data_IF_439419961057
#
_entry.id   IF_439419961057
#
_cell.length_a   1.000
_cell.length_b   1.000
_cell.length_c   1.000
_cell.angle_alpha   90.00
_cell.angle_beta   90.00
_cell.angle_gamma   90.00
#
_symmetry.space_group_name_H-M   'P 1'
#
loop_
_entity.id
_entity.type
_entity.pdbx_description
1 polymer ?
#
# COMPACT_ATOMS: atom_id res chain seq x y z
N UNK A 1 -4.35 -14.53 25.81
CA UNK A 1 -4.41 -14.81 24.37
C UNK A 1 -3.98 -14.84 23.51
N UNK A 2 -3.30 -15.68 22.61
CA UNK A 2 -2.35 -15.43 21.85
C UNK A 2 -2.71 -14.71 20.35
N UNK A 3 -2.06 -13.58 20.30
CA UNK A 3 -2.32 -12.48 19.56
C UNK A 3 -1.96 -13.54 18.01
N UNK A 4 -3.04 -13.73 17.28
CA UNK A 4 -3.01 -14.45 15.97
C UNK A 4 -1.70 -13.43 14.86
N UNK A 5 -1.03 -14.60 14.37
CA UNK A 5 -0.23 -13.72 13.95
C UNK A 5 -0.80 -12.85 12.37
N UNK A 6 -0.27 -11.62 11.91
CA UNK A 6 -0.48 -11.20 10.84
C UNK A 6 -0.76 -11.82 9.52
N UNK A 7 -1.53 -12.33 8.71
CA UNK A 7 -1.39 -12.69 7.56
C UNK A 7 -1.07 -11.96 6.73
N UNK A 8 0.15 -12.43 5.40
CA UNK A 8 0.46 -11.43 4.75
C UNK A 8 0.37 -12.01 3.36
N UNK A 9 -0.85 -12.00 2.25
CA UNK A 9 -0.82 -12.33 1.00
C UNK A 9 0.14 -11.51 -0.11
N UNK A 10 0.76 -12.44 -0.85
CA UNK A 10 1.74 -11.78 -1.75
C UNK A 10 1.41 -12.18 -2.70
N UNK A 11 1.39 -11.39 -4.03
CA UNK A 11 1.07 -11.80 -5.14
C UNK A 11 1.76 -11.63 -6.11
N UNK A 12 2.39 -12.60 -7.31
CA UNK A 12 3.38 -11.64 -8.07
C UNK A 12 2.77 -12.23 -9.44
N UNK A 13 3.06 -11.70 -10.78
CA UNK A 13 2.65 -12.23 -12.25
C UNK A 13 3.36 -13.48 -12.08
N UNK A 14 2.66 -14.74 -12.71
CA UNK A 14 3.49 -15.68 -13.77
C UNK A 14 3.87 -15.50 -15.26
N UNK A 15 5.04 -14.75 -15.74
CA UNK A 15 6.05 -14.60 -16.41
C UNK A 15 7.20 -14.84 -16.28
N UNK A 16 7.71 -15.23 -17.27
CA UNK A 16 9.25 -16.06 -17.11
C UNK A 16 10.36 -15.07 -16.57
N UNK A 17 10.15 -13.47 -16.48
CA UNK A 17 10.76 -12.72 -16.01
C UNK A 17 10.42 -12.39 -14.42
N UNK A 18 9.57 -12.92 -14.18
CA UNK A 18 9.02 -13.43 -12.53
C UNK A 18 9.77 -14.57 -11.93
N UNK A 19 10.00 -15.46 -12.42
CA UNK A 19 10.93 -16.69 -11.95
C UNK A 19 12.01 -16.08 -10.26
N UNK A 20 12.56 -15.16 -10.65
CA UNK A 20 13.93 -14.76 -9.98
C UNK A 20 12.89 -14.30 -8.77
N UNK A 21 11.30 -13.28 -8.91
CA UNK A 21 10.36 -13.26 -7.56
C UNK A 21 9.99 -13.80 -6.96
N UNK A 22 9.66 -15.29 -6.98
CA UNK A 22 9.76 -16.49 -6.32
C UNK A 22 10.66 -17.01 -5.39
N UNK A 23 11.60 -17.19 -6.26
CA UNK A 23 13.24 -17.20 -5.20
C UNK A 23 13.35 -16.45 -4.53
N UNK A 24 13.03 -15.01 -4.96
CA UNK A 24 13.76 -14.21 -3.57
C UNK A 24 12.71 -13.86 -2.70
N UNK A 25 11.16 -13.95 -2.73
CA UNK A 25 10.37 -14.32 -1.68
C UNK A 25 10.65 -15.14 -0.65
N UNK A 26 11.26 -16.53 -1.38
CA UNK A 26 11.69 -17.92 -0.64
C UNK A 26 12.79 -17.54 -0.05
N UNK A 27 13.64 -16.98 -0.47
CA UNK A 27 15.06 -16.29 -0.11
C UNK A 27 14.79 -15.62 1.40
N UNK A 28 14.21 -14.48 0.80
CA UNK A 28 13.11 -13.54 2.37
C UNK A 28 12.82 -14.23 3.24
N UNK A 29 12.22 -15.07 3.12
CA UNK A 29 10.99 -15.89 3.84
C UNK A 29 12.07 -17.09 4.91
N UNK A 30 13.37 -17.24 4.36
CA UNK A 30 14.36 -18.34 4.96
C UNK A 30 14.79 -17.68 6.07
N UNK A 31 15.07 -16.13 5.99
CA UNK A 31 15.86 -15.21 7.05
C UNK A 31 15.55 -15.21 8.62
N UNK A 32 16.30 -16.07 9.43
CA UNK A 32 16.06 -16.05 10.77
C UNK A 32 14.69 -15.11 11.41
N UNK A 33 14.00 -15.98 12.01
CA UNK A 33 13.02 -14.98 12.97
C UNK A 33 12.00 -14.16 11.80
N UNK A 34 12.39 -14.21 10.18
CA UNK A 34 10.83 -13.72 9.69
C UNK A 34 9.34 -14.09 9.90
N UNK A 35 9.36 -15.65 9.79
CA UNK A 35 8.35 -15.93 9.71
C UNK A 35 7.79 -16.31 11.50
N UNK A 36 8.34 -15.59 12.22
CA UNK A 36 7.75 -15.11 13.62
C UNK A 36 7.04 -14.30 13.75
N UNK A 37 7.10 -13.20 12.74
CA UNK A 37 6.74 -11.74 12.84
C UNK A 37 5.08 -11.95 11.77
N UNK A 38 4.96 -13.04 10.60
CA UNK A 38 3.92 -13.17 10.33
C UNK A 38 3.76 -14.30 9.50
N UNK A 39 2.54 -14.50 8.87
CA UNK A 39 2.03 -15.79 8.34
C UNK A 39 2.41 -15.73 6.48
N UNK A 40 2.93 -15.59 6.10
CA UNK A 40 3.02 -15.45 4.14
C UNK A 40 1.96 -16.59 3.69
N UNK A 41 1.42 -15.73 2.65
CA UNK A 41 0.53 -16.82 1.41
C UNK A 41 0.54 -16.12 0.62
N UNK A 42 1.24 -16.92 -0.32
CA UNK A 42 2.05 -16.63 -1.91
C UNK A 42 1.11 -17.28 -2.69
N UNK A 43 0.29 -16.20 -3.12
CA UNK A 43 -0.66 -16.68 -4.47
C UNK A 43 0.68 -17.14 -5.46
N UNK A 44 0.02 -18.63 -6.35
CA UNK A 44 1.04 -19.19 -7.78
C UNK A 44 -0.39 -19.78 -7.96
N UNK A 45 0.07 -19.82 -9.53
CA UNK A 45 -0.72 -20.21 -10.31
C UNK A 45 -0.45 -21.82 -10.09
N UNK A 46 -1.28 -22.75 -10.51
CA UNK A 46 -0.77 -24.23 -10.35
C UNK A 46 0.28 -24.64 -11.17
N UNK A 47 0.18 -23.90 -12.63
CA UNK A 47 1.14 -24.27 -13.81
C UNK A 47 2.86 -24.08 -12.75
N UNK A 48 2.83 -23.16 -12.25
CA UNK A 48 4.07 -22.40 -11.82
C UNK A 48 4.88 -23.57 -11.09
N UNK A 49 3.84 -23.72 -9.89
CA UNK A 49 4.11 -24.91 -8.73
C UNK A 49 4.68 -26.53 -9.06
N UNK A 50 4.02 -26.72 -10.04
CA UNK A 50 4.57 -28.28 -10.80
C UNK A 50 5.79 -28.24 -11.56
N UNK A 51 6.49 -26.72 -12.10
CA UNK A 51 7.53 -26.86 -12.40
C UNK A 51 9.06 -26.88 -11.47
N UNK A 52 8.23 -25.86 -10.16
CA UNK A 52 8.96 -26.05 -8.69
C UNK A 52 9.85 -27.05 -8.02
N UNK A 53 8.92 -28.30 -8.25
CA UNK A 53 8.83 -29.31 -7.50
C UNK A 53 10.32 -30.01 -6.64
N UNK A 54 11.40 -29.35 -7.50
CA UNK A 54 13.06 -29.91 -7.50
C UNK A 54 13.61 -29.23 -6.54
N UNK A 55 13.89 -28.12 -6.36
CA UNK A 55 14.66 -27.39 -5.70
C UNK A 55 14.90 -26.75 -4.46
N UNK A 56 13.73 -27.50 -3.99
CA UNK A 56 13.60 -25.87 -2.28
C UNK A 56 13.34 -27.06 -0.90
N UNK A 57 14.56 -28.24 -0.94
CA UNK A 57 13.91 -29.00 0.32
C UNK A 57 14.45 -28.68 1.79
N UNK A 58 14.85 -27.35 1.70
CA UNK A 58 15.15 -26.85 3.09
C UNK A 58 14.44 -25.71 3.81
N UNK A 59 13.28 -25.78 2.81
CA UNK A 59 12.00 -24.36 3.10
C UNK A 59 10.62 -25.58 4.12
N UNK A 60 10.60 -24.95 4.72
CA UNK A 60 8.91 -25.31 5.25
C UNK A 60 7.66 -25.01 4.48
N UNK A 61 7.78 -25.52 3.50
CA UNK A 61 6.78 -24.95 2.28
C UNK A 61 5.61 -25.81 2.67
N UNK A 62 4.01 -25.27 2.75
CA UNK A 62 3.23 -26.05 2.51
C UNK A 62 2.19 -25.44 1.61
N UNK A 63 1.55 -26.40 0.67
CA UNK A 63 0.68 -26.17 -0.32
C UNK A 63 -0.44 -26.19 0.22
N UNK A 64 -1.41 -24.85 0.42
CA UNK A 64 -2.75 -24.78 0.61
C UNK A 64 -4.18 -24.87 0.09
N UNK A 65 -4.99 -25.54 0.02
CA UNK A 65 -6.01 -24.90 -0.82
C UNK A 65 -7.33 -24.05 -0.73
N UNK A 66 -7.25 -23.88 1.05
CA UNK A 66 -8.26 -22.91 1.63
C UNK A 66 -7.41 -22.26 2.71
N UNK A 67 -7.70 -21.05 2.99
CA UNK A 67 -7.02 -20.10 3.75
C UNK A 67 -6.83 -20.95 5.41
N UNK A 68 -8.07 -21.55 5.46
CA UNK A 68 -7.85 -22.03 7.21
C UNK A 68 -6.75 -23.41 7.30
N UNK A 69 -6.32 -23.74 6.20
CA UNK A 69 -5.31 -24.60 5.97
C UNK A 69 -3.57 -23.85 6.26
N UNK A 70 -3.82 -22.77 6.26
CA UNK A 70 -2.73 -22.10 6.65
C UNK A 70 -2.32 -22.10 7.81
N UNK A 71 -0.75 -22.13 7.68
CA UNK A 71 -0.15 -22.63 9.15
C UNK A 71 1.11 -21.36 9.43
N UNK A 72 1.14 -21.11 10.96
CA UNK A 72 2.17 -20.02 11.20
C UNK A 72 3.64 -20.93 11.35
N UNK A 73 4.32 -19.75 11.14
CA UNK A 73 6.10 -21.13 10.80
C UNK A 73 6.22 -21.71 9.71
N UNK A 74 5.08 -21.40 8.92
CA UNK A 74 5.21 -21.97 7.52
C UNK A 74 5.20 -20.95 5.94
N UNK A 75 5.64 -20.64 5.15
CA UNK A 75 5.51 -20.69 3.76
C UNK A 75 4.29 -21.03 3.78
N UNK A 76 3.08 -20.43 3.10
CA UNK A 76 2.15 -21.29 2.74
C UNK A 76 1.55 -20.61 1.32
N UNK A 77 1.69 -21.92 0.24
CA UNK A 77 1.31 -21.56 -1.27
C UNK A 77 0.33 -21.59 -1.56
N UNK A 78 -0.91 -21.05 -1.81
CA UNK A 78 -2.18 -20.68 -2.55
C UNK A 78 -2.06 -21.17 -3.56
N UNK A 79 -2.41 -22.29 -4.20
CA UNK A 79 -2.30 -22.43 -5.92
C UNK A 79 -3.64 -22.03 -6.37
N UNK A 80 -4.04 -21.30 -6.98
CA UNK A 80 -4.78 -20.56 -7.80
C UNK A 80 -5.34 -21.38 -8.98
N UNK A 81 -6.10 -21.37 -9.74
CA UNK A 81 -6.63 -22.11 -11.11
C UNK A 81 -7.65 -21.13 -11.59
N UNK A 82 -7.02 -20.06 -12.81
CA UNK A 82 -7.59 -19.53 -13.45
C UNK A 82 -8.97 -20.19 -14.60
N UNK A 83 -9.71 -19.48 -14.78
CA UNK A 83 -10.85 -20.55 -15.77
C UNK A 83 -10.02 -19.27 -16.89
N UNK A 84 -9.92 -20.94 -18.27
CA UNK A 84 -9.27 -20.23 -19.38
C UNK A 84 -10.34 -19.59 -20.50
N UNK A 85 -11.25 -19.66 -20.01
CA UNK A 85 -12.29 -18.85 -21.16
C UNK A 85 -12.73 -17.75 -21.01
N UNK A 86 -12.19 -17.14 -19.45
CA UNK A 86 -12.49 -15.76 -18.88
C UNK A 86 -10.94 -15.15 -19.35
N UNK A 87 -10.02 -15.93 -18.95
CA UNK A 87 -8.47 -15.17 -19.13
C UNK A 87 -7.71 -15.56 -20.47
N UNK A 88 -8.18 -15.22 -21.26
CA UNK A 88 -7.89 -15.09 -22.80
C UNK A 88 -6.58 -14.18 -23.01
N UNK A 89 -6.49 -12.95 -22.72
CA UNK A 89 -5.26 -12.31 -22.39
C UNK A 89 -4.66 -12.05 -20.94
N UNK A 90 -3.30 -12.27 -20.78
CA UNK A 90 -2.81 -11.18 -19.87
C UNK A 90 -3.42 -10.37 -18.70
N UNK A 91 -4.28 -9.10 -19.17
CA UNK A 91 -5.35 -8.22 -18.56
C UNK A 91 -6.29 -8.83 -17.95
N UNK A 92 -6.93 -10.14 -18.48
CA UNK A 92 -7.62 -11.19 -17.96
C UNK A 92 -7.49 -11.60 -16.94
N UNK A 93 -6.74 -12.45 -16.92
CA UNK A 93 -5.36 -12.90 -15.82
C UNK A 93 -5.26 -12.32 -14.81
N UNK A 94 -4.79 -10.92 -14.67
CA UNK A 94 -4.40 -9.97 -13.87
C UNK A 94 -6.04 -9.24 -12.98
N UNK A 95 -6.99 -9.28 -14.38
CA UNK A 95 -8.37 -8.63 -13.56
C UNK A 95 -8.88 -9.78 -12.46
N UNK A 96 -8.83 -11.32 -13.39
CA UNK A 96 -9.33 -12.12 -12.21
C UNK A 96 -8.67 -12.54 -11.30
N UNK A 97 -7.54 -12.39 -10.77
CA UNK A 97 -6.53 -12.15 -10.14
C UNK A 97 -6.90 -11.15 -8.58
N UNK A 98 -7.06 -10.20 -9.32
CA UNK A 98 -7.39 -9.18 -8.02
C UNK A 98 -8.60 -9.14 -8.09
N UNK A 99 -10.12 -9.61 -8.66
CA UNK A 99 -11.36 -10.34 -8.15
C UNK A 99 -10.92 -11.30 -7.42
N UNK A 100 -10.06 -12.38 -7.26
CA UNK A 100 -10.05 -13.37 -5.89
C UNK A 100 -9.65 -12.53 -4.87
N UNK A 101 -8.49 -11.89 -4.99
CA UNK A 101 -8.13 -11.67 -3.96
C UNK A 101 -8.82 -10.39 -3.09
N UNK A 102 -9.61 -10.10 -3.70
CA UNK A 102 -10.98 -8.95 -3.06
C UNK A 102 -11.85 -9.90 -2.51
N UNK A 103 -12.61 -11.17 -3.13
CA UNK A 103 -13.13 -12.13 -2.46
C UNK A 103 -12.27 -13.06 -1.39
N UNK A 104 -11.43 -13.26 -1.44
CA UNK A 104 -10.86 -13.90 -0.40
C UNK A 104 -10.56 -13.00 0.88
N UNK A 105 -10.29 -11.64 0.94
CA UNK A 105 -9.92 -10.54 1.56
C UNK A 105 -11.29 -10.27 2.86
N UNK A 106 -12.38 -10.39 1.69
CA UNK A 106 -13.98 -10.38 2.35
C UNK A 106 -14.33 -11.67 3.56
N UNK A 107 -13.66 -12.81 2.98
CA UNK A 107 -13.33 -14.18 3.48
C UNK A 107 -12.39 -14.04 4.79
N UNK A 108 -11.70 -13.00 5.21
CA UNK A 108 -10.67 -12.85 6.29
C UNK A 108 -9.58 -13.97 5.94
N UNK A 109 -9.32 -14.22 4.55
CA UNK A 109 -8.40 -14.96 4.53
C UNK A 109 -6.48 -14.05 4.61
N UNK A 110 -6.51 -13.17 4.73
CA UNK A 110 -5.44 -12.39 4.80
C UNK A 110 -6.15 -10.97 5.74
N UNK A 111 -4.70 -10.02 6.19
CA UNK A 111 -4.52 -9.04 6.87
C UNK A 111 -4.46 -8.07 5.89
N UNK A 112 -3.18 -8.43 4.58
CA UNK A 112 -2.68 -6.95 4.04
C UNK A 112 -2.36 -7.73 2.79
N UNK A 113 -1.87 -7.32 2.30
CA UNK A 113 -1.01 -7.32 0.51
C UNK A 113 -0.20 -6.63 -0.01
N UNK A 114 0.74 -7.55 -0.75
CA UNK A 114 2.01 -6.92 -0.85
C UNK A 114 2.01 -7.38 -2.24
N UNK A 115 2.03 -6.95 -3.59
CA UNK A 115 2.72 -7.24 -4.74
C UNK A 115 4.11 -7.16 -4.56
N UNK A 116 4.23 -7.97 -5.49
CA UNK A 116 5.89 -7.47 -6.51
C UNK A 116 5.76 -5.86 -7.29
N UNK A 117 6.60 -5.58 -7.58
CA UNK A 117 7.07 -4.36 -9.03
C UNK A 117 6.56 -4.96 -10.20
N UNK A 118 5.33 -5.07 -10.47
CA UNK A 118 5.41 -5.11 -12.18
C UNK A 118 5.57 -3.61 -12.94
N UNK A 119 5.92 -3.99 -14.30
CA UNK A 119 5.76 -3.08 -15.29
C UNK A 119 4.42 -2.97 -15.89
N UNK A 120 3.63 -3.36 -15.32
CA UNK A 120 1.76 -2.90 -15.50
C UNK A 120 1.11 -2.06 -14.19
N UNK A 121 0.99 -0.98 -14.61
CA UNK A 121 0.52 -0.02 -13.24
C UNK A 121 -0.49 -0.22 -12.71
N UNK A 122 -0.28 -0.74 -11.24
CA UNK A 122 -1.32 -0.70 -10.16
C UNK A 122 -2.91 -0.46 -10.27
N UNK A 123 -3.14 0.26 -11.36
CA UNK A 123 -4.56 0.50 -12.07
C UNK A 123 -5.56 -0.85 -12.24
N UNK A 124 -4.59 -2.11 -12.61
CA UNK A 124 -5.94 -2.97 -12.50
C UNK A 124 -6.32 -3.94 -11.27
N UNK A 125 -5.38 -3.58 -10.41
CA UNK A 125 -6.17 -3.64 -8.63
C UNK A 125 -6.90 -3.08 -8.44
N UNK A 126 -7.05 -1.25 -8.60
CA UNK A 126 -7.88 -0.44 -8.58
C UNK A 126 -9.09 -0.48 -9.44
N UNK A 127 -8.91 -0.80 -10.78
CA UNK A 127 -10.33 -0.94 -11.93
C UNK A 127 -11.18 -2.09 -10.92
N UNK A 128 -9.93 -3.30 -10.95
CA UNK A 128 -10.69 -4.54 -10.49
C UNK A 128 -11.87 -4.25 -8.79
N UNK A 129 -11.20 -3.34 -7.82
CA UNK A 129 -11.90 -2.44 -6.77
C UNK A 129 -13.20 -1.96 -6.97
N UNK A 130 -12.82 -0.77 -7.91
CA UNK A 130 -13.70 0.05 -8.77
C UNK A 130 -14.61 -0.65 -9.51
N UNK A 131 -14.90 -1.86 -10.15
CA UNK A 131 -15.98 -2.54 -10.42
C UNK A 131 -16.58 -3.18 -9.22
N UNK A 132 -16.12 -3.75 -8.22
CA UNK A 132 -16.99 -4.66 -7.34
C UNK A 132 -17.66 -3.56 -6.53
N UNK A 133 -17.04 -2.38 -6.69
CA UNK A 133 -17.78 -1.12 -5.17
C UNK A 133 -18.77 -0.84 -5.45
N UNK A 134 -20.18 -0.75 -4.53
CA UNK A 134 -21.23 -0.21 -4.69
C UNK A 134 -21.46 0.94 -4.05
N UNK A 135 -20.61 1.22 -3.41
CA UNK A 135 -20.75 2.49 -2.45
C UNK A 135 -20.01 3.69 -3.01
N UNK A 136 -20.33 5.14 -2.94
CA UNK A 136 -20.18 6.47 -3.01
C UNK A 136 -18.55 6.52 -2.24
N UNK A 137 -17.36 6.77 -2.50
CA UNK A 137 -16.00 5.91 -2.65
C UNK A 137 -15.06 6.66 -1.84
N UNK A 138 -14.03 6.71 -1.20
CA UNK A 138 -13.26 7.32 -0.85
C UNK A 138 -11.91 7.54 -1.91
N UNK A 139 -11.59 8.53 -2.31
CA UNK A 139 -10.53 8.27 -3.56
C UNK A 139 -9.42 7.42 -3.16
N UNK A 140 -9.02 6.64 -4.58
CA UNK A 140 -7.72 5.96 -4.20
C UNK A 140 -6.47 6.66 -4.35
N UNK A 141 -5.76 6.79 -3.69
CA UNK A 141 -4.03 7.78 -3.86
C UNK A 141 -3.29 6.56 -3.74
N UNK A 142 -2.22 7.00 -4.17
CA UNK A 142 -0.78 6.36 -3.87
C UNK A 142 0.35 7.17 -3.25
N UNK A 143 1.05 6.48 -2.19
CA UNK A 143 1.75 7.27 -1.12
C UNK A 143 2.99 6.71 -1.65
N UNK A 144 4.58 7.27 -2.11
CA UNK A 144 5.76 6.84 -2.36
C UNK A 144 6.21 7.01 -0.95
N UNK A 145 7.00 6.11 -0.20
CA UNK A 145 8.19 6.12 0.79
C UNK A 145 9.23 6.23 0.83
N UNK A 146 10.58 7.29 1.06
CA UNK A 146 12.18 6.52 1.23
C UNK A 146 12.20 6.85 2.92
N UNK A 147 13.23 7.01 3.38
CA UNK A 147 13.57 6.97 5.05
C UNK A 147 13.25 8.62 4.75
N UNK A 148 13.61 9.36 3.66
CA UNK A 148 13.64 10.65 3.51
C UNK A 148 12.28 11.38 3.68
N UNK A 149 11.53 11.28 2.21
CA UNK A 149 10.71 11.64 1.34
C UNK A 149 9.42 10.67 1.25
N UNK A 150 7.97 11.14 1.51
CA UNK A 150 6.93 10.71 1.66
C UNK A 150 6.01 11.61 0.53
N UNK A 151 5.86 10.79 -0.88
CA UNK A 151 5.11 11.82 -2.04
C UNK A 151 3.67 10.92 -2.51
N UNK A 152 2.63 11.93 -2.33
CA UNK A 152 1.32 11.34 -2.52
C UNK A 152 0.90 11.97 -3.52
N UNK A 153 0.88 10.52 -5.24
CA UNK A 153 0.26 11.07 -6.41
C UNK A 153 -1.62 11.02 -6.33
N UNK A 154 -2.16 11.81 -6.59
CA UNK A 154 -3.70 11.52 -6.94
C UNK A 154 -3.94 12.07 -8.11
N UNK A 155 -4.53 10.75 -8.88
CA UNK A 155 -5.35 10.61 -10.09
C UNK A 155 -6.21 12.47 -9.87
N UNK A 156 -5.97 13.50 -10.84
CA UNK A 156 -6.70 14.58 -10.99
C UNK A 156 -8.08 14.13 -10.77
N UNK A 157 -9.06 14.54 -10.21
CA UNK A 157 -10.55 14.39 -10.16
C UNK A 157 -11.09 14.36 -11.61
N UNK A 158 -11.17 13.39 -12.21
CA UNK A 158 -11.07 13.33 -13.24
C UNK A 158 -11.07 14.54 -14.43
N UNK A 159 -10.66 14.13 -15.57
CA UNK A 159 -9.80 16.07 -16.14
C UNK A 159 -10.87 15.95 -17.41
N UNK A 160 -12.23 15.62 -16.77
CA UNK A 160 -13.21 17.06 -17.67
C UNK A 160 -13.40 18.24 -17.34
N UNK A 161 -12.45 19.14 -18.33
CA UNK A 161 -12.36 20.57 -18.32
C UNK A 161 -13.55 20.82 -18.51
N UNK A 162 -14.61 20.54 -18.24
CA UNK A 162 -15.92 21.05 -17.98
C UNK A 162 -16.63 20.97 -16.47
N UNK A 163 -15.90 20.27 -15.70
CA UNK A 163 -16.38 20.38 -13.82
C UNK A 163 -16.08 22.04 -14.18
N UNK A 164 -17.62 22.46 -13.35
CA UNK A 164 -17.46 23.88 -12.52
C UNK A 164 -16.09 23.83 -11.42
N UNK A 165 -15.76 25.13 -11.23
CA UNK A 165 -14.32 25.72 -10.96
C UNK A 165 -14.87 25.22 -8.83
N UNK A 166 -16.49 25.34 -9.00
CA UNK A 166 -17.04 25.03 -7.37
C UNK A 166 -16.68 23.47 -7.01
N UNK A 167 -16.59 22.25 -8.24
CA UNK A 167 -16.70 20.90 -7.97
C UNK A 167 -15.21 20.46 -8.04
N UNK A 168 -14.54 21.48 -8.94
CA UNK A 168 -13.00 21.42 -8.28
C UNK A 168 -12.12 21.52 -7.19
N UNK A 169 -12.71 22.34 -6.26
CA UNK A 169 -12.11 22.97 -5.08
C UNK A 169 -13.20 21.49 -4.12
N UNK A 170 -14.12 21.54 -4.13
CA UNK A 170 -14.71 20.44 -3.15
C UNK A 170 -14.09 18.82 -3.58
N UNK A 171 -13.32 18.14 -4.36
CA UNK A 171 -12.89 17.45 -4.79
C UNK A 171 -11.62 17.49 -4.57
N UNK A 172 -10.68 18.32 -4.63
CA UNK A 172 -9.21 18.87 -3.80
C UNK A 172 -9.52 18.82 -2.54
N UNK A 173 -10.41 19.30 -1.58
CA UNK A 173 -10.38 19.73 -0.01
C UNK A 173 -11.57 17.86 0.61
N UNK A 174 -11.71 17.20 -0.58
CA UNK A 174 -11.84 16.05 0.03
C UNK A 174 -11.00 14.73 -0.32
N UNK A 175 -10.05 15.16 -1.35
CA UNK A 175 -8.61 14.67 -1.53
C UNK A 175 -7.96 14.77 -0.24
N UNK A 176 -7.72 16.17 -0.11
CA UNK A 176 -6.46 16.66 0.81
C UNK A 176 -6.77 15.84 2.42
N UNK A 177 -8.42 16.23 2.18
CA UNK A 177 -9.08 15.39 3.60
C UNK A 177 -8.91 14.08 3.97
N UNK A 178 -8.98 13.62 2.90
CA UNK A 178 -8.95 11.50 3.14
C UNK A 178 -7.51 11.95 3.30
N UNK A 179 -6.47 12.18 2.69
CA UNK A 179 -4.90 12.37 2.64
C UNK A 179 -4.41 12.13 4.31
N UNK A 180 -5.37 13.65 5.14
CA UNK A 180 -4.98 13.86 6.01
C UNK A 180 -4.99 12.69 7.37
N UNK A 181 -6.50 12.29 7.20
CA UNK A 181 -7.26 11.13 7.70
C UNK A 181 -5.81 9.62 7.90
N UNK A 182 -5.90 9.79 6.51
CA UNK A 182 -4.77 8.45 6.26
C UNK A 182 -3.52 8.65 6.94
N UNK A 183 -3.10 10.13 6.94
CA UNK A 183 -1.87 10.19 7.32
C UNK A 183 -1.96 9.95 9.24
N UNK A 184 -2.82 10.51 9.69
CA UNK A 184 -3.54 10.34 11.00
C UNK A 184 -3.45 8.80 11.50
N UNK A 185 -4.16 7.95 10.60
CA UNK A 185 -4.83 6.65 11.05
C UNK A 185 -3.14 5.41 10.67
N UNK A 186 -2.67 5.47 9.43
CA UNK A 186 -1.52 4.54 8.92
C UNK A 186 -0.19 4.87 9.55
N UNK A 187 -0.05 6.77 9.67
CA UNK A 187 1.51 6.73 10.21
C UNK A 187 1.54 7.29 11.50
N UNK A 188 0.78 7.20 11.91
CA UNK A 188 0.06 7.88 13.77
C UNK A 188 0.84 9.04 13.42
N UNK A 189 0.25 9.86 12.55
CA UNK A 189 0.59 11.47 12.58
C UNK A 189 -0.31 12.17 13.18
N UNK A 190 -0.29 13.30 14.29
CA UNK A 190 -1.95 13.76 14.58
C UNK A 190 -1.99 15.18 14.19
N UNK A 191 -1.24 15.62 13.68
CA UNK A 191 -1.19 17.06 12.91
C UNK A 191 -0.33 16.96 11.61
N UNK A 192 -0.86 16.38 10.68
CA UNK A 192 0.03 16.13 9.32
C UNK A 192 -0.06 17.73 8.56
N UNK A 193 1.73 17.86 8.38
CA UNK A 193 1.63 18.97 8.07
C UNK A 193 1.76 18.67 6.17
N UNK A 194 1.01 19.27 5.34
CA UNK A 194 0.72 18.87 3.95
C UNK A 194 1.54 20.14 2.72
N UNK A 195 2.37 19.58 2.22
CA UNK A 195 3.25 20.34 1.14
C UNK A 195 2.21 20.28 0.08
N UNK A 196 1.53 21.24 -0.60
CA UNK A 196 0.58 21.06 -2.04
C UNK A 196 1.65 21.51 -3.33
N UNK A 197 1.69 20.40 -3.60
CA UNK A 197 2.38 20.70 -5.12
C UNK A 197 1.91 21.13 -6.72
N UNK A 198 1.53 21.90 -7.15
CA UNK A 198 0.82 22.15 -8.40
C UNK A 198 1.38 23.39 -9.18
N UNK A 199 1.38 23.23 -10.48
CA UNK A 199 1.36 24.35 -11.15
C UNK A 199 -0.06 25.56 -10.73
N UNK A 200 0.45 26.27 -10.47
CA UNK A 200 -0.38 27.79 -9.72
C UNK A 200 -2.08 28.10 -10.35
N UNK A 201 -2.66 26.91 -10.24
CA UNK A 201 -4.04 27.17 -10.96
C UNK A 201 -4.79 28.01 -9.49
N UNK A 202 -5.41 28.83 -10.09
CA UNK A 202 -6.37 29.42 -8.80
C UNK A 202 -7.17 29.14 -8.33
N UNK A 203 -7.92 27.92 -8.48
CA UNK A 203 -8.75 27.41 -7.35
C UNK A 203 -8.12 27.03 -6.07
N UNK A 204 -6.97 26.72 -6.27
CA UNK A 204 -6.08 25.75 -5.74
C UNK A 204 -6.36 26.72 -4.41
N UNK A 205 -5.56 27.69 -4.52
CA UNK A 205 -5.38 28.73 -3.55
C UNK A 205 -6.67 29.42 -2.79
N UNK A 206 -7.76 29.01 -3.35
CA UNK A 206 -9.06 29.02 -2.92
C UNK A 206 -9.11 28.00 -1.85
N UNK A 207 -8.41 27.01 -2.28
CA UNK A 207 -9.23 25.77 -1.88
C UNK A 207 -8.66 25.10 -0.47
N UNK A 208 -6.99 25.86 -0.32
CA UNK A 208 -6.17 25.64 0.38
C UNK A 208 -6.83 27.07 1.40
N UNK A 209 -7.27 28.21 1.07
CA UNK A 209 -7.99 28.62 2.28
C UNK A 209 -8.87 28.16 2.95
N UNK A 210 -10.07 27.69 2.12
CA UNK A 210 -10.82 26.62 3.21
C UNK A 210 -10.40 25.60 3.87
N UNK A 211 -9.62 24.87 3.50
CA UNK A 211 -8.98 24.00 3.92
C UNK A 211 -8.30 24.18 5.12
N UNK A 212 -7.88 25.19 5.25
CA UNK A 212 -7.21 25.82 6.47
C UNK A 212 -8.09 26.40 7.46
N UNK A 213 -8.98 27.48 6.94
CA UNK A 213 -10.25 28.09 7.76
C UNK A 213 -11.32 27.12 8.14
N UNK A 214 -11.50 26.28 7.30
CA UNK A 214 -12.88 25.50 7.68
C UNK A 214 -12.59 23.95 8.39
N UNK A 215 -11.65 23.73 8.14
CA UNK A 215 -11.13 22.02 8.29
C UNK A 215 -10.07 22.27 9.06
N UNK A 216 -9.57 23.19 9.47
CA UNK A 216 -8.54 23.58 10.62
C UNK A 216 -7.18 22.37 10.24
N UNK A 217 -6.90 22.49 8.31
CA UNK A 217 -6.12 21.34 7.83
C UNK A 217 -4.82 21.87 7.72
N UNK A 218 -3.55 21.45 8.07
CA UNK A 218 -1.73 22.03 8.25
C UNK A 218 -1.43 21.82 6.19
N UNK A 219 -2.07 22.47 5.32
CA UNK A 219 -1.82 22.08 3.99
C UNK A 219 -1.06 23.36 3.64
N UNK A 220 -0.31 23.38 2.92
CA UNK A 220 0.80 24.43 2.40
C UNK A 220 0.52 24.31 1.13
N UNK A 221 1.41 25.98 0.70
CA UNK A 221 1.23 25.69 -0.91
C UNK A 221 0.27 26.83 -1.62
N UNK A 222 0.37 26.26 -3.04
CA UNK A 222 0.65 25.76 -3.92
C UNK A 222 2.24 26.20 -3.97
N UNK A 223 2.85 24.92 -4.21
CA UNK A 223 4.65 24.72 -4.17
C UNK A 223 5.24 24.31 -5.48
N UNK A 224 6.20 24.84 -6.04
CA UNK A 224 6.69 24.55 -7.53
C UNK A 224 7.60 23.27 -7.18
N UNK A 225 7.87 22.28 -7.71
CA UNK A 225 9.19 21.27 -6.98
C UNK A 225 10.54 21.96 -7.03
N UNK A 226 10.76 22.89 -7.71
CA UNK A 226 11.83 24.00 -7.41
C UNK A 226 12.17 24.65 -5.68
N UNK A 227 10.99 25.30 -5.49
CA UNK A 227 10.53 25.51 -4.48
C UNK A 227 10.93 24.80 -2.93
N UNK A 228 10.90 23.01 -3.18
CA UNK A 228 10.96 22.33 -2.13
C UNK A 228 12.01 21.40 -2.59
N UNK A 229 13.04 21.94 -3.84
CA UNK A 229 13.82 20.83 -4.17
C UNK A 229 14.82 20.85 -2.99
N UNK A 230 15.20 21.76 -1.62
CA UNK A 230 16.57 21.69 -0.82
C UNK A 230 15.56 20.29 0.50
N UNK A 231 16.74 19.95 0.83
CA UNK A 231 16.16 19.22 2.14
C UNK A 231 15.71 19.49 3.56
N UNK A 232 16.35 21.01 3.15
CA UNK A 232 15.58 21.83 4.54
C UNK A 232 14.27 22.27 4.42
N UNK A 233 13.89 22.52 3.31
CA UNK A 233 12.36 22.92 2.99
C UNK A 233 11.71 21.71 3.12
N UNK A 234 11.90 20.33 2.69
CA UNK A 234 11.05 19.06 2.78
C UNK A 234 11.00 18.87 4.22
N UNK A 235 11.83 19.02 4.88
CA UNK A 235 11.86 18.67 6.53
C UNK A 235 10.66 19.26 7.39
N UNK A 236 10.14 20.25 6.46
CA UNK A 236 8.66 20.86 7.11
C UNK A 236 7.59 20.53 6.56
N UNK A 237 7.78 19.68 6.15
CA UNK A 237 6.15 18.74 5.71
C UNK A 237 6.80 17.28 6.09
N UNK A 238 5.50 16.70 6.59
CA UNK A 238 5.43 15.42 6.61
C UNK A 238 5.28 14.10 5.63
N UNK A 239 4.56 15.22 4.36
CA UNK A 239 4.38 14.69 2.97
C UNK A 239 4.20 15.58 2.26
N UNK A 240 4.78 15.39 0.80
CA UNK A 240 4.02 16.34 -0.47
C UNK A 240 3.02 15.70 -1.13
N UNK A 241 2.10 16.06 -1.34
CA UNK A 241 0.71 15.83 -2.37
C UNK A 241 1.28 16.68 -3.83
N UNK A 242 1.70 15.96 -4.77
CA UNK A 242 1.85 16.03 -5.86
C UNK A 242 0.13 15.92 -7.23
N UNK A 243 -0.05 16.84 -7.82
CA UNK A 243 -1.06 17.17 -8.69
C UNK A 243 -0.90 17.53 -9.70
N UNK A 244 0.33 18.47 -10.13
CA UNK A 244 0.81 18.70 -11.66
C UNK A 244 1.47 17.14 -12.65
N UNK A 245 0.93 16.91 -13.46
CA UNK A 245 1.55 15.99 -14.66
C UNK A 245 2.36 15.37 -14.68
N UNK A 246 3.40 16.94 -15.36
CA UNK A 246 4.68 16.73 -15.99
C UNK A 246 5.53 16.73 -14.63
N UNK A 247 5.73 17.18 -13.46
CA UNK A 247 6.35 17.00 -12.39
C UNK A 247 6.52 15.80 -11.48
N UNK A 248 5.18 15.51 -11.92
CA UNK A 248 4.75 14.08 -11.35
C UNK A 248 5.81 12.61 -11.52
N UNK A 249 5.58 12.62 -12.95
CA UNK A 249 6.58 12.06 -14.01
C UNK A 249 7.81 11.59 -13.14
N UNK A 250 8.92 13.00 -13.52
CA UNK A 250 10.47 12.95 -13.17
C UNK A 250 10.68 12.35 -11.74
N UNK A 251 9.93 13.43 -10.52
CA UNK A 251 9.85 12.86 -9.28
C UNK A 251 9.67 11.25 -8.84
N UNK A 252 8.11 10.74 -9.73
CA UNK A 252 8.43 9.32 -9.41
C UNK A 252 8.88 8.40 -9.73
N UNK A 253 9.75 8.70 -10.90
CA UNK A 253 11.21 8.38 -11.64
C UNK A 253 12.27 8.23 -10.74
N UNK A 254 12.58 9.37 -10.15
CA UNK A 254 13.55 9.52 -9.34
C UNK A 254 13.36 8.41 -7.70
N UNK A 255 11.81 8.60 -7.27
CA UNK A 255 11.45 7.94 -6.32
C UNK A 255 12.04 6.18 -6.60
N UNK A 256 11.08 6.12 -7.95
CA UNK A 256 11.50 4.74 -8.00
C UNK A 256 12.61 4.00 -8.14
N UNK A 257 14.00 4.95 -8.81
CA UNK A 257 15.25 4.83 -8.73
C UNK A 257 15.76 4.73 -7.37
N UNK A 258 15.01 5.02 -6.24
CA UNK A 258 15.27 5.06 -4.76
C UNK A 258 15.08 3.84 -4.08
N UNK A 259 14.25 3.16 -4.99
CA UNK A 259 13.52 1.93 -4.28
C UNK A 259 12.50 2.31 -3.35
N UNK A 260 11.70 3.18 -3.47
CA UNK A 260 10.33 3.58 -2.59
C UNK A 260 9.49 2.78 -2.53
N UNK A 261 8.84 2.81 -1.77
CA UNK A 261 8.04 1.73 -1.08
C UNK A 261 6.17 2.44 -1.79
N UNK A 262 5.76 1.43 -2.55
CA UNK A 262 4.45 2.35 -2.70
C UNK A 262 3.41 1.60 -1.93
N UNK A 263 2.24 2.04 -1.44
CA UNK A 263 1.34 2.10 -0.83
C UNK A 263 -0.21 2.57 -1.31
N UNK A 264 -0.88 1.83 -2.02
CA UNK A 264 -2.41 2.14 -2.67
C UNK A 264 -3.07 2.25 -1.35
N UNK A 265 -3.73 3.59 -0.98
CA UNK A 265 -4.74 4.04 0.08
C UNK A 265 -6.18 3.81 -1.12
N UNK A 266 -7.21 3.61 0.04
CA UNK A 266 -8.89 3.73 -0.49
C UNK A 266 -9.10 2.80 -0.55
N UNK A 267 -8.12 1.52 -0.86
CA UNK A 267 -8.66 0.05 -1.02
C UNK A 267 -9.41 -0.72 0.78
N UNK A 268 -10.12 -1.64 0.25
CA UNK A 268 -10.37 -2.02 1.77
C UNK A 268 -9.82 -2.75 3.02
N UNK A 269 -8.13 -2.92 2.11
CA UNK A 269 -7.04 -3.43 2.88
C UNK A 269 -5.84 -2.34 2.09
N UNK A 270 -4.57 -3.05 3.20
CA UNK A 270 -3.40 -2.47 3.25
C UNK A 270 -2.92 -2.89 1.87
N UNK A 271 -2.57 -1.85 1.18
CA UNK A 271 -1.85 -3.15 -0.22
C UNK A 271 -0.43 -2.13 -0.33
N UNK A 272 0.85 -2.70 -0.44
CA UNK A 272 2.05 -2.39 -0.36
C UNK A 272 2.62 -2.61 -1.44
N UNK A 273 3.56 -2.39 -2.25
CA UNK A 273 4.87 -2.68 -3.31
C UNK A 273 5.94 -2.24 -3.04
N UNK A 274 7.34 -2.70 -3.38
CA UNK A 274 8.68 -1.71 -3.57
C UNK A 274 8.14 -1.29 -5.26
N UNK A 275 8.62 -0.12 -5.47
CA UNK A 275 8.50 0.34 -6.75
C UNK A 275 9.01 -0.60 -7.79
N UNK A 276 10.49 -0.42 -7.67
CA UNK A 276 11.57 -1.05 -8.56
C UNK A 276 12.19 -2.37 -7.28
N UNK A 277 13.44 -2.84 -8.44
CA UNK A 277 14.22 -3.89 -7.86
C UNK A 277 15.59 -3.48 -8.38
N UNK A 278 16.82 -3.80 -7.56
CA UNK A 278 17.86 -3.46 -8.07
C UNK A 278 17.96 -4.35 -9.25
N UNK A 279 18.35 -3.68 -10.38
CA UNK A 279 18.93 -4.23 -11.96
C UNK A 279 20.17 -4.32 -12.31
N UNK A 280 21.25 -5.61 -11.64
CA UNK A 280 22.03 -5.42 -11.61
C UNK A 280 22.38 -6.11 -12.47
N UNK A 281 23.67 -6.55 -13.45
CA UNK A 281 24.60 -8.02 -14.31
C UNK A 281 24.61 -9.25 -12.90
N UNK A 282 24.44 -8.51 -11.87
CA UNK A 282 24.65 -9.63 -10.88
C UNK A 282 23.53 -9.33 -9.64
N UNK A 283 22.40 -9.50 -9.67
CA UNK A 283 21.59 -8.60 -8.51
C UNK A 283 21.74 -9.25 -6.86
N UNK A 284 22.04 -7.84 -6.31
CA UNK A 284 22.86 -8.05 -4.97
C UNK A 284 21.51 -8.63 -4.45
N UNK A 285 21.26 -9.99 -4.13
CA UNK A 285 19.87 -10.66 -3.75
C UNK A 285 19.66 -10.55 -2.34
N UNK A 286 20.79 -9.58 -1.56
CA UNK A 286 20.36 -9.16 -0.42
C UNK A 286 19.87 -7.94 -0.53
N UNK A 287 19.57 -7.22 -0.92
CA UNK A 287 19.33 -5.66 -1.04
C UNK A 287 17.58 -6.20 -1.83
N UNK A 288 17.85 -6.88 -2.71
CA UNK A 288 16.37 -6.75 -3.25
C UNK A 288 15.14 -8.00 -1.99
N UNK A 289 15.86 -8.54 -1.39
CA UNK A 289 15.33 -9.42 -0.04
C UNK A 289 14.91 -8.35 0.81
N UNK A 290 16.28 -7.29 1.28
CA UNK A 290 15.87 -6.54 2.21
C UNK A 290 14.53 -5.72 1.97
N UNK A 291 14.37 -4.83 0.23
CA UNK A 291 13.18 -4.02 -0.57
C UNK A 291 12.17 -4.72 -0.35
N UNK A 292 11.76 -6.21 -0.36
CA UNK A 292 11.07 -7.31 -0.20
C UNK A 292 10.00 -6.95 1.21
N UNK A 293 11.06 -7.04 2.38
CA UNK A 293 10.86 -7.22 3.93
C UNK A 293 10.01 -6.14 4.28
N UNK A 294 11.18 -4.69 3.66
CA UNK A 294 10.66 -3.86 3.89
C UNK A 294 8.80 -3.56 3.24
N UNK A 295 8.94 -3.49 2.36
CA UNK A 295 7.39 -3.62 1.53
C UNK A 295 6.24 -4.17 3.00
N UNK A 296 6.45 -5.32 3.20
CA UNK A 296 6.03 -6.53 3.82
C UNK A 296 5.93 -5.26 5.56
N UNK A 297 7.23 -5.11 5.92
CA UNK A 297 6.89 -4.52 7.25
C UNK A 297 5.80 -2.89 7.33
N UNK A 298 6.20 -2.48 6.28
CA UNK A 298 5.65 -1.28 6.06
C UNK A 298 4.15 -1.34 6.12
N UNK A 299 3.51 -2.61 5.64
CA UNK A 299 2.12 -2.97 5.61
C UNK A 299 1.34 -3.55 7.17
N UNK A 300 2.76 -3.95 7.50
CA UNK A 300 2.31 -4.91 9.33
C UNK A 300 2.26 -3.88 9.67
N UNK A 301 2.77 -2.49 9.83
CA UNK A 301 3.25 -1.19 10.60
C UNK A 301 1.62 -0.52 10.41
N UNK A 302 1.09 -0.45 9.23
CA UNK A 302 0.26 0.67 9.18
C UNK A 302 -0.96 -0.45 9.33
N UNK A 303 -1.27 -1.63 9.40
CA UNK A 303 -2.60 -2.39 10.29
C UNK A 303 -2.57 -2.56 11.28
N UNK A 304 -1.02 -2.08 11.91
CA UNK A 304 -1.01 -1.98 13.64
C UNK A 304 -1.74 -0.68 13.78
N UNK A 305 -0.89 0.09 13.19
CA UNK A 305 -1.18 2.04 13.70
C UNK A 305 -3.22 1.79 13.23
N UNK A 306 -3.39 1.50 12.03
CA UNK A 306 -4.68 1.33 12.07
C UNK A 306 -5.87 1.13 12.87
N UNK A 307 -5.08 -0.16 13.36
CA UNK A 307 -6.11 -0.73 14.87
C UNK A 307 -6.27 0.01 15.95
N UNK A 308 -4.97 0.60 16.47
CA UNK A 308 -4.72 1.46 17.85
C UNK A 308 -5.35 2.39 17.10
N UNK A 309 -5.87 3.05 16.00
CA UNK A 309 -6.47 4.67 15.53
C UNK A 309 -7.72 4.14 16.00
N UNK A 310 -8.70 2.79 15.17
CA UNK A 310 -9.71 2.80 15.52
C UNK A 310 -10.15 1.91 16.81
N UNK A 311 -8.96 1.71 17.55
CA UNK A 311 -9.31 0.86 18.27
C UNK A 311 -8.54 1.12 20.11
N UNK A 312 -8.22 2.51 19.83
CA UNK A 312 -7.28 3.62 21.00
C UNK A 312 -6.84 2.14 22.25
N UNK A 313 -5.75 1.90 22.49
CA UNK A 313 -5.70 0.82 23.46
C UNK A 313 -6.28 1.48 24.99
N UNK A 314 -6.92 0.79 25.75
CA UNK A 314 -7.85 1.46 26.92
C UNK A 314 -6.27 1.48 27.88
N UNK A 315 -5.40 2.62 28.18
CA UNK A 315 -4.32 2.93 28.42
C UNK A 315 -4.55 2.07 29.83
N UNK A 316 -4.05 0.99 30.25
CA UNK A 316 -4.12 0.28 31.70
C UNK A 316 -3.90 1.41 32.74
N UNK A 317 -3.15 1.84 32.60
CA UNK A 317 -2.89 3.21 33.93
C UNK A 317 -4.52 3.61 34.12
N UNK A 318 -5.20 3.83 33.15
CA UNK A 318 -6.59 4.26 33.40
C UNK A 318 -7.84 3.72 34.01
N UNK A 319 -7.45 1.79 34.30
CA UNK A 319 -8.12 1.45 34.94
C UNK A 319 -7.56 1.09 36.62
N UNK A 320 -6.81 1.90 37.01
CA UNK A 320 -5.98 2.21 37.94
C UNK A 320 -6.78 3.61 39.18
N UNK A 321 -7.36 3.95 38.12
CA UNK A 321 -8.15 5.26 38.26
C UNK A 321 -9.30 5.16 37.98
N UNK A 322 -9.87 4.41 37.94
CA UNK A 322 -11.24 3.93 38.26
C UNK A 322 -12.05 3.84 39.53
N UNK A 323 -12.16 5.10 39.89
CA UNK A 323 -12.75 5.13 41.58
C UNK A 323 -13.57 4.26 42.20
N UNK A 324 -12.69 3.71 43.04
CA UNK A 324 -13.62 2.48 44.15
C UNK A 324 -14.98 2.99 44.45
N UNK A 325 -16.38 2.94 43.94
CA UNK A 325 -17.53 3.61 44.30
C UNK A 325 -17.53 3.03 46.02
N UNK A 326 -17.14 4.08 46.98
CA UNK A 326 -17.46 3.54 47.98
C UNK A 326 -18.84 3.33 48.50
N UNK A 327 -18.86 1.85 48.78
CA UNK A 327 -20.15 1.37 49.12
C UNK A 327 -20.65 2.23 50.35
N UNK A 328 -21.53 2.52 50.56
CA UNK A 328 -22.27 3.08 51.70
C UNK A 328 -23.19 2.56 52.51
#
# INVERSE_FOLDING_TARGET
>A
MEQKKVRVALVFEDKEENKNHYDLLLRAFSLPNVLELFTPIIYTPRSFLLNQKKGNGHLNLKVIRHFNEAKEGCINIFAYAFDEQEATNEEGVRLQLCKQTLADYQERAFDVLVSMPSTTPVNELTKAYNMVKTEENAPVFHVYETPYLRVATQEPASTNAQKETAERIEAFICQTQTLCKTLRCHYSIAKPRIAIVSDSEPYMVTALEKLVKDHNTCAFGPFTLEELNSEESRNDFDIMSVYADENKAELLEHLTQQHAIKTTFGLPFIHTQPSSFVENEMPDLQENEAIVLDAIYTAIDFLRNKRQYVFPFHNPLRKVYVERKKEK
#
